data_IF_601340488609
#
_entry.id   IF_601340488609
#
_cell.length_a   1.000
_cell.length_b   1.000
_cell.length_c   1.000
_cell.angle_alpha   90.00
_cell.angle_beta   90.00
_cell.angle_gamma   90.00
#
_symmetry.space_group_name_H-M   'P 1'
#
loop_
_entity.id
_entity.type
_entity.pdbx_description
1 polymer ?
#
# COMPACT_ATOMS: atom_id res chain seq x y z
N UNK A 1 19.61 -7.12 -3.88
CA UNK A 1 18.82 -6.85 -3.02
C UNK A 1 17.34 -6.93 -4.20
N UNK A 2 16.01 -7.83 -3.52
CA UNK A 2 14.92 -7.46 -4.36
C UNK A 2 14.91 -5.89 -4.73
N UNK A 3 14.31 -5.88 -5.89
CA UNK A 3 13.82 -4.34 -6.30
C UNK A 3 12.39 -4.02 -5.29
N UNK A 4 12.08 -3.23 -4.39
CA UNK A 4 10.69 -2.70 -3.40
C UNK A 4 9.69 -2.42 -4.63
N UNK A 5 9.06 -2.74 -4.20
CA UNK A 5 7.35 -2.40 -5.22
C UNK A 5 6.48 -1.64 -3.77
N UNK A 6 6.01 -0.53 -4.30
CA UNK A 6 5.16 0.13 -3.74
C UNK A 6 3.69 0.03 -3.87
N UNK A 7 2.75 0.05 -3.05
CA UNK A 7 1.46 0.17 -2.60
C UNK A 7 1.05 1.18 -2.58
N UNK A 8 0.77 2.11 -2.87
CA UNK A 8 -0.19 3.97 -2.15
C UNK A 8 -1.32 3.54 -2.26
N UNK A 9 -1.88 3.52 -0.60
CA UNK A 9 -3.17 3.40 -0.55
C UNK A 9 -3.98 4.41 -1.21
N UNK A 10 -5.99 4.70 -1.20
CA UNK A 10 -6.26 5.43 -2.15
C UNK A 10 -6.24 7.01 -1.58
N UNK A 11 -6.10 7.40 -0.29
CA UNK A 11 -5.97 8.40 0.46
C UNK A 11 -4.94 9.14 -0.21
N UNK A 12 -3.61 8.48 -0.58
CA UNK A 12 -2.31 9.39 -1.02
C UNK A 12 -2.91 9.85 -2.45
N UNK A 13 -2.79 11.30 -2.83
CA UNK A 13 -3.05 11.56 -3.66
C UNK A 13 -2.35 11.27 -5.32
N UNK A 14 -3.15 11.24 -6.93
CA UNK A 14 -2.92 10.78 -8.02
C UNK A 14 -1.78 11.70 -8.17
N UNK A 15 -1.26 12.77 -7.97
CA UNK A 15 -0.66 13.61 -8.52
C UNK A 15 0.92 13.10 -7.27
N UNK A 16 0.49 13.06 -6.26
CA UNK A 16 1.48 12.40 -5.63
C UNK A 16 2.63 10.94 -5.81
N UNK A 17 1.61 10.31 -6.42
CA UNK A 17 1.97 8.73 -6.84
C UNK A 17 2.84 9.00 -8.17
N UNK A 18 2.31 9.80 -8.76
CA UNK A 18 2.86 10.51 -10.41
C UNK A 18 4.25 11.23 -10.09
N UNK A 19 4.20 12.18 -9.40
CA UNK A 19 5.67 12.44 -8.85
C UNK A 19 6.63 11.52 -8.41
N UNK A 20 6.16 10.37 -7.30
CA UNK A 20 6.89 9.14 -7.31
C UNK A 20 7.81 8.55 -8.07
N UNK A 21 6.32 8.18 -9.56
CA UNK A 21 6.75 7.65 -10.37
C UNK A 21 8.01 8.09 -11.01
N UNK A 22 8.34 9.88 -11.75
CA UNK A 22 8.47 10.37 -12.11
C UNK A 22 10.14 10.83 -11.34
N UNK A 23 10.47 10.92 -10.12
CA UNK A 23 11.86 10.37 -9.52
C UNK A 23 12.46 8.88 -9.32
N UNK A 24 11.85 8.09 -10.15
CA UNK A 24 12.01 6.68 -10.33
C UNK A 24 11.44 5.45 -9.28
N UNK A 25 10.60 5.91 -8.34
CA UNK A 25 9.91 5.16 -7.47
C UNK A 25 9.08 4.07 -8.77
N UNK A 26 9.35 2.70 -8.24
CA UNK A 26 8.05 1.32 -8.62
C UNK A 26 7.03 1.46 -7.46
N UNK A 27 6.24 2.14 -8.28
CA UNK A 27 4.99 2.27 -7.11
C UNK A 27 3.16 2.74 -8.17
N UNK A 28 2.61 1.81 -7.63
CA UNK A 28 1.38 1.76 -8.32
C UNK A 28 -0.11 2.22 -7.10
N UNK A 29 -0.87 2.72 -7.46
CA UNK A 29 -1.78 2.85 -6.54
C UNK A 29 -3.18 2.31 -6.63
N UNK A 30 -3.38 1.46 -5.40
CA UNK A 30 -4.61 0.59 -5.05
C UNK A 30 -5.47 1.09 -6.14
N UNK A 31 -6.27 2.36 -6.25
CA UNK A 31 -7.18 2.33 -7.50
C UNK A 31 -6.95 1.98 -8.78
N UNK A 32 -5.91 1.67 -9.07
CA UNK A 32 -5.36 1.66 -10.58
C UNK A 32 -5.35 -0.11 -11.04
N UNK A 33 -5.82 -1.09 -9.87
CA UNK A 33 -5.56 -2.22 -9.52
C UNK A 33 -6.92 -2.90 -8.95
N UNK A 34 -7.34 -1.97 -8.51
CA UNK A 34 -8.38 -2.61 -7.37
C UNK A 34 -9.96 -1.52 -7.40
N UNK A 35 -10.84 -2.39 -6.98
CA UNK A 35 -12.06 -1.53 -6.94
C UNK A 35 -12.20 -0.10 -5.38
N UNK A 36 -12.51 0.82 -6.01
CA UNK A 36 -12.05 2.21 -5.37
C UNK A 36 -12.64 2.07 -3.10
N UNK A 37 -13.81 0.69 -3.49
CA UNK A 37 -14.35 0.30 -2.23
C UNK A 37 -13.73 -0.91 -1.87
N UNK A 38 -12.50 -1.00 -2.05
CA UNK A 38 -11.85 -1.90 -1.66
C UNK A 38 -11.82 -2.06 0.16
N UNK A 39 -11.88 -2.81 0.66
CA UNK A 39 -11.45 -2.66 2.46
C UNK A 39 -10.41 -2.92 2.89
N UNK A 40 -9.61 -2.29 3.25
CA UNK A 40 -8.26 -2.27 3.67
C UNK A 40 -7.59 -3.38 4.35
N UNK A 41 -8.56 -4.29 4.38
CA UNK A 41 -7.99 -5.89 4.87
C UNK A 41 -8.16 -6.25 3.14
N UNK A 42 -8.85 -6.06 2.23
CA UNK A 42 -7.92 -6.60 0.70
C UNK A 42 -6.93 -5.88 0.58
N UNK A 43 -6.39 -4.90 0.37
CA UNK A 43 -5.52 -4.10 0.48
C UNK A 43 -3.82 -4.62 0.77
N UNK A 44 -4.16 -5.30 1.97
CA UNK A 44 -3.11 -5.75 3.04
C UNK A 44 -2.76 -7.43 2.12
N UNK A 45 -4.18 -8.30 2.25
CA UNK A 45 -3.99 -9.09 1.57
C UNK A 45 -2.90 -8.94 0.34
N UNK A 46 -3.51 -8.34 -0.57
CA UNK A 46 -3.09 -8.31 -1.87
C UNK A 46 -1.84 -7.66 -2.06
N UNK A 47 -1.13 -6.64 -1.07
CA UNK A 47 0.28 -6.23 -1.00
C UNK A 47 1.41 -7.69 -0.25
N UNK A 48 0.74 -8.55 0.95
CA UNK A 48 1.53 -9.64 1.42
C UNK A 48 1.54 -10.65 0.16
N UNK A 49 0.71 -11.00 -0.41
CA UNK A 49 0.50 -11.79 -2.13
C UNK A 49 1.28 -11.89 -2.93
N UNK A 50 1.40 -10.07 -3.24
CA UNK A 50 2.08 -9.70 -4.38
C UNK A 50 3.48 -9.04 -4.08
N UNK A 51 3.98 -8.93 -2.55
CA UNK A 51 4.97 -8.75 -1.69
C UNK A 51 5.69 -6.84 -2.15
N UNK A 52 4.70 -6.59 -1.70
CA UNK A 52 4.60 -4.99 -2.06
C UNK A 52 4.58 -4.55 -0.62
N UNK A 53 5.24 -2.94 -0.56
CA UNK A 53 4.78 -2.18 0.89
C UNK A 53 3.78 -1.30 0.42
N UNK A 54 3.38 -1.38 1.49
CA UNK A 54 1.84 -0.57 1.69
C UNK A 54 2.42 1.36 2.49
N UNK A 55 2.06 2.11 1.09
CA UNK A 55 2.21 3.28 2.09
C UNK A 55 0.58 4.32 2.28
N UNK A 56 0.72 4.87 3.36
CA UNK A 56 -0.50 5.15 3.74
C UNK A 56 0.02 6.44 4.60
N UNK A 57 -1.45 7.34 4.48
CA UNK A 57 -1.69 8.59 5.76
C UNK A 57 -2.45 7.99 6.48
N UNK A 58 -2.97 6.90 6.43
CA UNK A 58 -4.25 6.43 7.93
C UNK A 58 -3.43 6.28 8.91
N UNK A 59 -3.91 7.17 10.29
CA UNK A 59 -3.23 7.38 11.14
C UNK A 59 -3.57 5.97 12.06
N UNK A 60 -5.05 5.42 12.14
CA UNK A 60 -5.23 4.16 12.30
C UNK A 60 -5.33 2.84 11.60
N UNK A 61 -4.20 3.28 10.69
CA UNK A 61 -3.80 1.50 10.08
C UNK A 61 -2.98 0.92 10.32
N UNK A 62 -2.51 0.97 12.34
CA UNK A 62 -1.56 -0.02 13.08
C UNK A 62 -2.29 -0.46 14.08
N UNK A 63 -3.88 -0.51 14.23
CA UNK A 63 -5.42 -0.76 14.57
C UNK A 63 -5.56 -1.81 13.94
N UNK A 64 -5.46 -1.69 12.70
CA UNK A 64 -5.75 -2.83 11.72
C UNK A 64 -4.87 -4.09 11.45
N UNK A 65 -3.36 -3.30 11.66
CA UNK A 65 -2.47 -4.69 11.59
C UNK A 65 -2.48 -5.37 12.93
N UNK A 66 -2.49 -4.64 14.08
CA UNK A 66 -2.64 -5.61 15.29
C UNK A 66 -4.02 -6.30 15.74
N UNK A 67 -4.91 -5.82 14.70
CA UNK A 67 -6.27 -7.01 14.97
C UNK A 67 -6.03 -8.40 13.98
N UNK A 68 -5.38 -8.21 13.21
CA UNK A 68 -4.99 -9.16 12.25
C UNK A 68 -4.08 -10.40 12.41
N UNK A 69 -3.28 -10.05 13.83
CA UNK A 69 -2.38 -10.47 13.89
C UNK A 69 -0.90 -10.64 13.17
N UNK A 70 -1.39 -8.80 12.25
CA UNK A 70 0.14 -8.99 11.17
C UNK A 70 1.51 -8.54 12.13
N UNK A 71 2.13 -9.54 12.25
CA UNK A 71 3.42 -9.17 13.54
C UNK A 71 4.77 -8.23 12.68
N UNK A 72 5.28 -8.18 13.08
CA UNK A 72 6.63 -7.22 12.50
C UNK A 72 7.05 -8.63 12.46
N UNK A 73 7.93 -8.37 11.25
CA UNK A 73 8.80 -9.90 11.45
C UNK A 73 10.12 -8.59 11.47
N UNK A 74 10.20 -9.17 12.29
CA UNK A 74 12.14 -8.56 12.83
C UNK A 74 12.99 -9.28 12.39
#
# INVERSE_FOLDING_TARGET
MPRLEFLANINISPSTVEGLRKIGWNIIRVSEILDRKTKDIEILTYAQDHNKVVITQDLDFSTLLAVRGFNKQV
#
